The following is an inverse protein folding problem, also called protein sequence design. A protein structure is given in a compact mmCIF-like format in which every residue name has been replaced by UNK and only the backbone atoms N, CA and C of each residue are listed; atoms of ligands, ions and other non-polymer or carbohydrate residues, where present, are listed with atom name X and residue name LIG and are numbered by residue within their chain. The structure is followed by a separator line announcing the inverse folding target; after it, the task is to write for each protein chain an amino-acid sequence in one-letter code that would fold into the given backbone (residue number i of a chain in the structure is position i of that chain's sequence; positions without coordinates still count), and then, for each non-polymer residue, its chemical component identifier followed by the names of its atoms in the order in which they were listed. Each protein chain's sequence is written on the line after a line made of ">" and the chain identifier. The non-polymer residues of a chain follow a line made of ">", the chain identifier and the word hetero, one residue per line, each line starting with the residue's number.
data_IF_044000901377
#
_entry.id   IF_044000901377
#
_cell.length_a   1.000
_cell.length_b   1.000
_cell.length_c   1.000
_cell.angle_alpha   90.00
_cell.angle_beta   90.00
_cell.angle_gamma   90.00
#
_symmetry.space_group_name_H-M   'P 1'
#
loop_
_entity.id
_entity.type
_entity.pdbx_description
1 polymer ?
#
# COMPACT_ATOMS: atom_id res chain seq x y z
N UNK A 1 0.92 -23.44 -5.77
CA UNK A 1 1.95 -21.94 -5.25
C UNK A 1 1.92 -22.02 -3.79
N UNK A 2 3.05 -22.32 -2.59
CA UNK A 2 2.87 -21.99 -1.93
C UNK A 2 2.55 -20.66 -0.72
N UNK A 3 2.02 -21.29 0.25
CA UNK A 3 1.10 -20.50 1.27
C UNK A 3 2.39 -19.38 2.25
N UNK A 4 3.13 -19.20 1.83
CA UNK A 4 4.36 -17.92 2.31
C UNK A 4 4.87 -16.80 1.26
N UNK A 5 4.15 -15.95 0.54
CA UNK A 5 4.43 -14.91 -0.48
C UNK A 5 4.88 -13.78 0.56
N UNK A 6 6.38 -14.02 1.37
CA UNK A 6 6.73 -12.83 2.26
C UNK A 6 6.84 -11.45 1.81
N UNK A 7 7.30 -11.51 0.39
CA UNK A 7 6.82 -10.04 -0.12
C UNK A 7 5.46 -9.76 -0.57
N UNK A 8 4.86 -9.90 -0.53
CA UNK A 8 3.28 -9.89 -0.66
C UNK A 8 2.50 -9.57 0.78
N UNK A 9 3.16 -10.36 1.93
CA UNK A 9 2.92 -10.62 3.35
C UNK A 9 3.31 -8.91 3.94
N UNK A 10 4.27 -8.58 3.51
CA UNK A 10 5.41 -7.45 3.81
C UNK A 10 4.69 -6.00 3.20
N UNK A 11 3.97 -6.35 1.85
CA UNK A 11 3.69 -4.91 1.24
C UNK A 11 2.33 -5.00 1.94
N UNK A 12 1.67 -6.30 1.79
CA UNK A 12 0.18 -6.04 2.45
C UNK A 12 0.27 -5.24 4.10
N UNK A 13 1.26 -5.82 4.85
CA UNK A 13 1.60 -5.11 5.80
C UNK A 13 1.45 -3.42 6.39
N UNK A 14 2.22 -3.39 5.34
CA UNK A 14 2.76 -2.00 4.72
C UNK A 14 1.05 -0.99 4.62
N UNK A 15 0.86 -1.40 3.66
CA UNK A 15 -0.47 -1.34 3.04
C UNK A 15 -1.37 -0.49 4.04
N UNK A 16 -1.87 -1.77 5.55
CA UNK A 16 -2.20 -1.89 6.40
C UNK A 16 -1.61 -0.10 7.61
N UNK A 17 -0.20 -0.51 7.51
CA UNK A 17 0.52 0.64 8.40
C UNK A 17 -0.07 2.17 7.97
N UNK A 18 0.25 2.22 6.81
CA UNK A 18 -0.07 3.29 5.82
C UNK A 18 -1.62 3.83 6.46
N UNK A 19 -2.61 2.63 5.90
CA UNK A 19 -3.96 2.98 6.09
C UNK A 19 -4.14 3.86 7.63
N UNK A 20 -3.98 2.42 8.54
CA UNK A 20 -3.90 2.81 9.99
C UNK A 20 -3.19 4.49 10.79
N UNK A 21 -2.12 4.83 9.79
CA UNK A 21 -1.43 6.16 10.22
C UNK A 21 -2.17 7.56 9.97
N UNK A 22 -2.91 6.98 8.55
CA UNK A 22 -3.71 7.93 8.23
C UNK A 22 -5.30 7.58 8.82
N UNK A 23 -5.47 6.91 9.24
CA UNK A 23 -6.68 7.32 10.15
C UNK A 23 -6.15 7.58 11.79
N UNK A 24 -5.33 7.36 12.08
CA UNK A 24 -5.10 7.35 13.56
C UNK A 24 -4.91 9.13 13.57
N UNK A 25 -4.26 9.93 12.00
CA UNK A 25 -3.90 11.10 11.99
C UNK A 25 -5.26 12.29 11.75
N UNK A 26 -6.15 11.25 11.39
CA UNK A 26 -7.83 11.92 10.83
C UNK A 26 -8.50 11.87 12.40
N UNK A 27 -8.18 10.97 13.34
CA UNK A 27 -9.42 10.66 14.42
C UNK A 27 -7.95 11.97 15.46
N UNK A 28 -6.94 12.25 15.29
CA UNK A 28 -6.28 13.12 16.08
C UNK A 28 -6.68 14.36 15.83
N UNK A 29 -6.75 14.66 14.64
CA UNK A 29 -7.47 15.88 14.48
C UNK A 29 -9.09 16.58 14.37
N UNK A 30 -9.91 15.76 14.56
CA UNK A 30 -11.44 15.50 14.40
C UNK A 30 -11.40 16.90 16.02
N UNK A 31 -10.77 16.95 17.10
CA UNK A 31 -11.05 17.92 17.82
C UNK A 31 -10.40 19.25 17.48
N UNK A 32 -9.57 19.43 16.96
CA UNK A 32 -8.92 20.36 16.78
C UNK A 32 -9.06 21.07 15.29
N UNK A 33 -8.89 22.79 15.89
CA UNK A 33 -9.51 23.83 14.57
C UNK A 33 -8.64 23.53 12.85
N UNK A 34 -9.03 22.71 12.61
CA UNK A 34 -8.15 23.08 11.47
C UNK A 34 -7.73 23.81 10.42
N UNK A 35 -6.47 23.72 10.45
CA UNK A 35 -5.34 24.65 9.75
C UNK A 35 -4.67 24.13 8.43
N UNK A 36 -3.80 25.06 7.34
CA UNK A 36 -3.41 24.41 6.21
C UNK A 36 -1.98 23.62 6.23
N UNK A 37 -1.44 23.43 7.11
CA UNK A 37 -0.50 22.76 7.53
C UNK A 37 -1.24 20.84 8.13
N UNK A 38 -2.16 20.85 8.45
CA UNK A 38 -3.40 19.62 8.28
C UNK A 38 -3.62 19.04 7.25
N UNK A 39 -3.91 20.09 6.32
CA UNK A 39 -4.20 19.43 5.05
C UNK A 39 -3.27 19.03 4.39
N UNK A 40 -1.91 19.52 4.61
CA UNK A 40 -0.63 18.96 3.84
C UNK A 40 -0.22 18.09 4.48
N UNK A 41 -0.16 17.78 5.63
CA UNK A 41 -0.29 16.32 6.58
C UNK A 41 -1.24 15.62 6.19
N UNK A 42 -2.26 15.60 5.84
CA UNK A 42 -3.09 14.86 5.50
C UNK A 42 -3.01 14.20 3.88
N UNK A 43 -2.57 15.42 3.29
CA UNK A 43 -2.25 15.29 2.07
C UNK A 43 -0.83 14.11 1.64
N UNK A 44 -0.12 13.77 2.59
CA UNK A 44 1.02 13.06 2.97
C UNK A 44 0.76 11.81 3.02
N UNK A 45 0.23 11.77 4.35
CA UNK A 45 -0.62 10.52 4.56
C UNK A 45 -1.29 9.93 3.38
N UNK A 46 -2.13 10.55 2.60
CA UNK A 46 -2.80 9.79 1.83
C UNK A 46 -1.98 9.70 0.20
N UNK A 47 -0.76 10.20 0.10
CA UNK A 47 0.23 10.17 -1.03
C UNK A 47 1.48 8.65 -0.35
N UNK A 48 1.33 8.63 1.04
CA UNK A 48 2.23 7.35 1.65
C UNK A 48 0.90 5.86 1.53
N UNK A 49 -0.49 5.76 1.22
CA UNK A 49 -1.10 4.83 1.63
C UNK A 49 -1.13 4.72 -0.22
N UNK A 50 -1.48 5.64 -1.31
CA UNK A 50 -1.32 5.44 -2.30
C UNK A 50 -0.07 4.52 -2.96
N UNK A 51 0.79 5.26 -2.66
CA UNK A 51 2.29 4.47 -3.00
C UNK A 51 2.69 3.04 -2.35
N UNK A 52 1.60 2.36 -1.22
CA UNK A 52 1.87 1.18 -0.81
C UNK A 52 0.85 0.41 -1.59
N UNK A 53 -0.44 0.80 -1.86
CA UNK A 53 -1.03 0.65 -3.29
C UNK A 53 -0.10 0.44 -4.26
N UNK A 54 -0.18 1.19 -4.49
CA UNK A 54 1.11 1.10 -6.16
C UNK A 54 1.92 -0.23 -6.10
N UNK A 55 3.24 -0.43 -5.22
CA UNK A 55 4.04 -1.23 -5.18
C UNK A 55 3.43 -2.35 -4.74
N UNK A 56 2.25 -2.82 -4.24
CA UNK A 56 1.50 -4.07 -4.08
C UNK A 56 1.24 -4.39 -5.04
N UNK A 57 0.46 -3.50 -6.16
CA UNK A 57 -0.26 -3.60 -7.27
C UNK A 57 0.95 -4.31 -8.29
N UNK A 58 2.25 -3.20 -8.12
CA UNK A 58 3.21 -3.79 -9.26
C UNK A 58 3.70 -5.30 -9.11
N UNK A 59 4.05 -5.62 -7.73
CA UNK A 59 4.42 -6.89 -7.65
C UNK A 59 3.50 -7.91 -7.49
N UNK A 60 2.09 -8.04 -7.91
CA UNK A 60 1.29 -8.57 -8.24
C UNK A 60 1.46 -8.68 -9.31
N UNK A 61 1.28 -7.66 -10.36
CA UNK A 61 1.60 -7.83 -11.67
C UNK A 61 2.63 -8.30 -12.46
N UNK A 62 3.75 -8.23 -11.74
CA UNK A 62 4.99 -9.01 -11.40
C UNK A 62 4.73 -10.75 -11.66
N UNK A 63 4.45 -10.94 -10.58
CA UNK A 63 3.96 -12.54 -10.10
C UNK A 63 2.99 -13.15 -11.12
N UNK A 64 2.24 -12.35 -11.83
CA UNK A 64 1.60 -12.59 -13.11
C UNK A 64 2.05 -12.93 -14.11
N UNK A 65 2.99 -11.60 -14.43
CA UNK A 65 4.28 -11.73 -15.61
C UNK A 65 4.73 -13.15 -15.60
N UNK A 66 5.49 -13.62 -14.46
CA UNK A 66 6.29 -14.43 -14.60
C UNK A 66 5.81 -15.88 -14.59
N UNK A 67 4.70 -15.89 -13.94
CA UNK A 67 3.78 -17.16 -14.33
C UNK A 67 3.39 -17.57 -15.76
N UNK A 68 3.11 -16.49 -16.29
CA UNK A 68 2.88 -16.47 -17.69
C UNK A 68 3.75 -17.10 -18.79
N UNK A 69 4.70 -16.15 -18.12
CA UNK A 69 6.23 -16.60 -18.93
C UNK A 69 6.85 -17.76 -19.11
N UNK A 70 6.28 -18.87 -17.59
CA UNK A 70 6.69 -19.87 -17.26
C UNK A 70 6.03 -20.94 -18.12
N UNK A 71 4.73 -20.35 -18.18
CA UNK A 71 3.41 -21.38 -19.05
C UNK A 71 4.30 -21.76 -20.32
N UNK A 72 4.05 -20.32 -21.13
CA UNK A 72 4.86 -19.64 -22.39
C UNK A 72 6.04 -20.70 -22.77
N UNK A 73 6.95 -20.82 -21.87
CA UNK A 73 7.90 -21.63 -22.05
C UNK A 73 7.95 -23.10 -21.96
N UNK A 74 7.22 -23.72 -21.36
CA UNK A 74 6.65 -24.92 -21.38
C UNK A 74 5.47 -25.59 -22.59
N UNK A 75 4.77 -24.43 -23.19
CA UNK A 75 4.35 -24.64 -24.21
C UNK A 75 4.82 -24.58 -25.36
#
# INVERSE_FOLDING_TARGET
>A
MSNDDAIQRRLSNQVAHAQKDMTQFLQESLDKPFNAGDMYAFQAELLDVSNANWASSQYTQYKHGIRKAIIDAIN
#
